data_IF_698751593546
#
_entry.id   IF_698751593546
#
_cell.length_a   1.000
_cell.length_b   1.000
_cell.length_c   1.000
_cell.angle_alpha   90.00
_cell.angle_beta   90.00
_cell.angle_gamma   90.00
#
_symmetry.space_group_name_H-M   'P 1'
#
loop_
_entity.id
_entity.type
_entity.pdbx_description
1 polymer ?
#
# COMPACT_ATOMS: atom_id res chain seq x y z
N UNK A 1 1.07 24.31 -22.73
CA UNK A 1 0.04 24.41 -24.17
C UNK A 1 -0.63 24.98 -23.33
N UNK A 2 -2.24 25.21 -24.42
CA UNK A 2 -4.19 25.20 -23.78
C UNK A 2 -4.19 23.80 -24.56
N UNK A 3 -4.98 23.30 -24.05
CA UNK A 3 -5.73 22.07 -24.67
C UNK A 3 -6.63 22.75 -25.00
N UNK A 4 -7.72 23.32 -24.26
CA UNK A 4 -9.10 23.73 -24.79
C UNK A 4 -9.33 25.11 -23.82
N UNK A 5 -10.14 25.99 -24.40
CA UNK A 5 -10.63 27.30 -24.39
C UNK A 5 -11.93 26.71 -23.75
N UNK A 6 -12.98 27.11 -22.86
CA UNK A 6 -14.32 26.97 -22.54
C UNK A 6 -15.09 28.14 -22.98
N UNK A 7 -14.04 29.33 -23.35
CA UNK A 7 -15.30 30.51 -22.97
C UNK A 7 -14.49 31.22 -24.19
N UNK A 8 -16.15 31.92 -24.56
CA UNK A 8 -15.37 33.40 -25.56
C UNK A 8 -15.62 34.92 -25.53
N UNK A 9 -15.09 35.66 -26.07
CA UNK A 9 -15.02 37.35 -25.69
C UNK A 9 -17.01 37.55 -25.89
N UNK A 10 -16.85 38.41 -24.74
CA UNK A 10 -18.25 38.32 -24.28
C UNK A 10 -19.35 37.34 -23.55
N UNK A 11 -18.31 36.11 -23.06
CA UNK A 11 -19.07 35.15 -22.24
C UNK A 11 -19.65 36.01 -20.83
N UNK A 12 -20.84 35.26 -20.28
CA UNK A 12 -20.64 35.60 -18.80
C UNK A 12 -20.44 34.36 -18.16
N UNK A 13 -19.53 34.87 -17.44
CA UNK A 13 -19.32 33.83 -16.56
C UNK A 13 -19.12 33.76 -14.55
N UNK A 14 -19.42 32.50 -14.15
CA UNK A 14 -19.72 32.19 -13.01
C UNK A 14 -18.09 32.38 -11.52
N UNK A 15 -18.40 32.74 -10.75
CA UNK A 15 -16.97 32.21 -9.77
C UNK A 15 -16.83 30.99 -10.11
N UNK A 16 -15.63 30.28 -9.83
CA UNK A 16 -15.36 28.73 -10.39
C UNK A 16 -16.13 27.88 -11.40
N UNK A 17 -16.26 28.55 -12.06
CA UNK A 17 -16.62 28.21 -13.26
C UNK A 17 -15.27 27.94 -14.19
N UNK A 18 -15.24 26.61 -15.18
CA UNK A 18 -13.90 26.53 -15.51
C UNK A 18 -13.31 27.35 -17.06
N UNK A 19 -12.38 28.11 -17.21
CA UNK A 19 -12.23 28.81 -18.56
C UNK A 19 -11.32 28.42 -19.11
N UNK A 20 -10.36 27.65 -19.19
CA UNK A 20 -9.22 27.03 -19.74
C UNK A 20 -8.04 25.51 -19.28
N UNK A 21 -8.17 24.96 -20.10
CA UNK A 21 -7.24 23.47 -19.71
C UNK A 21 -5.61 23.84 -20.17
N UNK A 22 -4.85 24.04 -19.44
CA UNK A 22 -3.63 24.17 -19.54
C UNK A 22 -2.77 22.72 -19.20
N UNK A 23 -2.31 22.44 -20.28
CA UNK A 23 -1.03 21.20 -19.94
C UNK A 23 0.02 21.85 -20.41
N UNK A 24 1.20 21.40 -19.03
CA UNK A 24 2.78 21.16 -18.99
C UNK A 24 3.15 20.21 -19.70
N UNK A 25 3.57 20.45 -20.85
CA UNK A 25 4.25 19.52 -22.04
C UNK A 25 5.63 19.60 -21.73
N UNK A 26 6.45 18.81 -20.96
CA UNK A 26 8.19 18.99 -20.54
C UNK A 26 8.20 17.26 -21.80
N UNK A 27 8.80 17.92 -22.76
CA UNK A 27 9.51 17.77 -23.99
C UNK A 27 10.59 17.41 -23.89
N UNK A 28 11.20 15.76 -23.92
CA UNK A 28 12.50 15.96 -23.55
C UNK A 28 13.02 16.24 -25.40
N UNK A 29 14.12 15.89 -25.71
CA UNK A 29 15.23 16.39 -26.70
C UNK A 29 14.49 15.28 -27.82
N UNK A 30 13.88 14.34 -27.97
CA UNK A 30 13.68 13.01 -28.92
C UNK A 30 12.15 13.44 -28.98
N UNK A 31 11.06 13.94 -28.43
CA UNK A 31 9.86 14.55 -28.92
C UNK A 31 8.75 13.31 -28.16
N UNK A 32 9.77 12.69 -27.12
CA UNK A 32 8.53 11.73 -26.53
C UNK A 32 8.09 12.99 -24.91
N UNK A 33 7.18 13.15 -24.43
CA UNK A 33 6.49 13.60 -22.99
C UNK A 33 7.21 12.94 -21.97
N UNK A 34 8.50 13.27 -21.81
CA UNK A 34 9.61 12.70 -20.69
C UNK A 34 8.52 11.87 -19.20
N UNK A 35 7.33 12.28 -19.25
CA UNK A 35 5.92 11.99 -18.23
C UNK A 35 5.14 11.06 -18.51
N UNK A 36 5.37 10.72 -20.07
CA UNK A 36 4.44 9.65 -20.12
C UNK A 36 5.33 7.75 -20.28
N UNK A 37 6.43 7.90 -20.34
CA UNK A 37 7.43 7.34 -19.98
C UNK A 37 7.57 7.01 -18.69
N UNK A 38 7.60 7.82 -18.06
CA UNK A 38 7.79 7.82 -16.27
C UNK A 38 6.66 7.21 -15.70
N UNK A 39 5.52 7.38 -16.54
CA UNK A 39 4.17 7.00 -16.06
C UNK A 39 4.25 5.64 -16.29
N UNK A 40 4.62 5.25 -17.34
CA UNK A 40 4.57 3.73 -17.54
C UNK A 40 4.92 2.95 -16.77
N UNK A 41 6.65 3.00 -16.84
CA UNK A 41 7.22 2.94 -15.72
C UNK A 41 6.88 2.71 -14.32
N UNK A 42 6.52 3.77 -13.72
CA UNK A 42 5.87 3.32 -12.19
C UNK A 42 4.52 2.66 -12.33
N UNK A 43 3.90 2.38 -13.65
CA UNK A 43 2.90 1.61 -13.29
C UNK A 43 3.44 0.10 -13.69
N UNK A 44 4.29 0.11 -14.57
CA UNK A 44 4.74 -1.14 -14.81
C UNK A 44 5.39 -1.99 -13.23
N UNK A 45 6.04 -0.77 -12.51
CA UNK A 45 6.50 -1.12 -11.12
C UNK A 45 5.23 -1.61 -9.88
N UNK A 46 4.29 -0.36 -9.98
CA UNK A 46 3.22 -0.82 -9.34
C UNK A 46 2.62 -2.66 -9.39
N UNK A 47 2.96 -2.96 -10.79
CA UNK A 47 1.95 -3.85 -11.65
C UNK A 47 3.32 -5.34 -10.54
N UNK A 48 4.76 -5.08 -11.00
CA UNK A 48 5.70 -5.96 -10.16
C UNK A 48 5.27 -6.16 -9.03
N UNK A 49 5.10 -5.25 -8.03
CA UNK A 49 4.91 -5.03 -6.30
C UNK A 49 3.94 -5.76 -6.35
N UNK A 50 2.46 -5.71 -6.94
CA UNK A 50 1.36 -6.46 -7.05
C UNK A 50 1.52 -7.97 -6.85
N UNK A 51 2.42 -8.42 -8.29
CA UNK A 51 2.82 -9.88 -8.62
C UNK A 51 2.98 -10.35 -6.94
N UNK A 52 4.59 -9.49 -6.79
CA UNK A 52 5.49 -10.04 -5.47
C UNK A 52 4.10 -10.16 -3.84
N UNK A 53 3.39 -9.48 -3.87
CA UNK A 53 2.13 -9.63 -2.85
C UNK A 53 1.57 -10.71 -3.09
N UNK A 54 0.67 -11.31 -4.28
CA UNK A 54 0.61 -11.63 -4.81
C UNK A 54 0.86 -13.50 -4.57
N UNK A 55 2.65 -13.86 -4.83
CA UNK A 55 3.48 -14.61 -4.63
C UNK A 55 4.05 -14.70 -3.37
N UNK A 56 3.31 -13.76 -2.26
CA UNK A 56 4.26 -13.99 -0.93
C UNK A 56 2.62 -14.10 0.02
N UNK A 57 1.78 -14.35 -0.59
CA UNK A 57 0.50 -15.10 0.06
C UNK A 57 0.25 -16.19 -0.36
N UNK A 58 0.87 -16.81 -1.28
CA UNK A 58 0.96 -18.30 -2.00
C UNK A 58 2.14 -18.97 -1.07
N UNK A 59 3.29 -18.20 -0.87
CA UNK A 59 4.17 -18.76 -0.11
C UNK A 59 3.72 -19.03 1.19
N UNK A 60 2.91 -18.01 1.55
CA UNK A 60 2.51 -18.28 2.90
C UNK A 60 1.78 -19.09 3.23
N UNK A 61 0.68 -19.28 2.21
CA UNK A 61 -0.17 -20.55 2.19
C UNK A 61 0.21 -22.01 2.54
N UNK A 62 1.57 -22.11 0.98
CA UNK A 62 2.21 -23.06 0.95
C UNK A 62 2.73 -23.60 2.19
N UNK A 63 3.55 -22.48 2.96
CA UNK A 63 4.41 -23.07 4.31
C UNK A 63 3.69 -23.29 5.32
N UNK A 64 2.59 -22.69 5.00
CA UNK A 64 1.87 -22.67 6.79
C UNK A 64 1.09 -24.25 6.62
N UNK A 65 0.76 -24.70 5.58
CA UNK A 65 0.25 -26.16 5.20
C UNK A 65 1.06 -26.89 5.11
N UNK A 66 2.33 -26.89 4.85
CA UNK A 66 3.39 -27.58 5.29
C UNK A 66 3.85 -27.91 6.91
N UNK A 67 3.72 -27.10 7.53
CA UNK A 67 4.17 -27.03 9.10
C UNK A 67 3.01 -27.43 9.56
N UNK A 68 1.97 -27.29 8.89
CA UNK A 68 0.82 -28.61 9.71
C UNK A 68 0.87 -29.95 9.58
N UNK A 69 1.22 -29.85 8.50
CA UNK A 69 1.03 -31.47 8.00
C UNK A 69 2.46 -31.86 8.55
N UNK A 70 3.60 -31.14 9.21
CA UNK A 70 4.86 -31.59 9.87
C UNK A 70 4.05 -31.52 11.08
N UNK A 71 3.55 -30.72 11.74
CA UNK A 71 2.95 -31.06 13.23
C UNK A 71 2.17 -32.45 13.23
N UNK A 72 0.84 -32.30 12.35
CA UNK A 72 0.62 -33.83 12.27
C UNK A 72 1.46 -35.13 12.19
N UNK A 73 2.19 -34.76 11.82
CA UNK A 73 3.19 -36.03 11.45
C UNK A 73 3.76 -36.25 13.18
N UNK A 74 4.31 -35.24 13.40
CA UNK A 74 4.99 -35.50 14.41
C UNK A 74 4.49 -35.62 15.81
N UNK A 75 2.72 -35.32 15.80
CA UNK A 75 2.06 -35.79 16.87
C UNK A 75 1.59 -36.85 17.05
N UNK A 76 1.52 -37.44 15.42
CA UNK A 76 1.08 -39.35 15.12
C UNK A 76 2.49 -40.12 16.05
N UNK A 77 3.57 -39.73 15.56
CA UNK A 77 4.49 -40.42 16.30
C UNK A 77 4.55 -40.11 17.58
N UNK A 78 4.48 -38.89 18.44
CA UNK A 78 4.46 -38.62 19.75
C UNK A 78 3.21 -39.63 20.24
N UNK A 79 1.87 -40.29 19.53
CA UNK A 79 0.74 -40.75 20.19
C UNK A 79 1.73 -42.58 20.05
N UNK A 80 2.25 -42.74 18.99
CA UNK A 80 3.00 -43.64 19.10
C UNK A 80 3.46 -44.47 20.06
N UNK A 81 4.47 -43.44 20.13
CA UNK A 81 5.57 -43.52 21.60
C UNK A 81 5.16 -43.61 23.12
N UNK A 82 4.33 -42.59 23.02
CA UNK A 82 2.87 -42.72 24.19
C UNK A 82 2.50 -43.96 24.38
N UNK A 83 2.14 -44.88 23.14
CA UNK A 83 1.17 -46.09 23.58
C UNK A 83 2.67 -46.99 23.99
N UNK A 84 3.68 -46.71 23.11
CA UNK A 84 5.19 -47.58 23.60
C UNK A 84 5.03 -47.41 25.06
N UNK A 85 4.96 -46.36 25.53
CA UNK A 85 5.57 -46.43 27.21
C UNK A 85 4.10 -46.93 27.96
N UNK A 86 3.19 -46.74 27.85
CA UNK A 86 1.99 -47.74 27.96
C UNK A 86 2.61 -49.27 28.37
N UNK A 87 2.71 -49.59 26.87
CA UNK A 87 3.02 -51.22 27.20
C UNK A 87 4.12 -51.14 28.03
N UNK A 88 5.35 -50.49 27.68
CA UNK A 88 6.66 -50.88 28.66
C UNK A 88 6.34 -50.29 29.90
N UNK A 89 5.23 -49.52 31.05
CA UNK A 89 4.81 -49.61 31.82
C UNK A 89 3.81 -50.80 32.71
N UNK A 90 3.34 -51.10 31.46
CA UNK A 90 2.43 -52.33 31.78
C UNK A 90 2.83 -54.02 32.11
N UNK A 91 4.31 -53.95 31.05
CA UNK A 91 5.50 -55.19 31.33
C UNK A 91 5.78 -55.29 32.67
N UNK A 92 6.49 -53.52 32.94
CA UNK A 92 7.11 -53.89 34.41
C UNK A 92 6.97 -54.00 35.44
N UNK A 93 5.01 -53.44 35.22
CA UNK A 93 4.37 -54.10 36.31
C UNK A 93 4.08 -55.61 36.58
N UNK A 94 3.55 -56.16 35.67
CA UNK A 94 3.89 -57.43 35.27
C UNK A 94 5.36 -58.13 36.21
N UNK A 95 6.53 -57.84 35.79
CA UNK A 95 7.32 -58.19 35.98
C UNK A 95 7.69 -58.04 37.71
N UNK A 96 7.41 -56.67 38.12
CA UNK A 96 7.61 -56.24 39.66
C UNK A 96 6.62 -57.40 40.21
N UNK A 97 5.24 -57.37 39.73
CA UNK A 97 4.08 -58.82 40.30
C UNK A 97 5.12 -60.05 40.31
N UNK A 98 6.03 -60.27 39.45
CA UNK A 98 6.23 -61.38 39.22
C UNK A 98 8.13 -62.10 40.20
N UNK A 99 8.58 -60.55 40.26
CA UNK A 99 9.61 -60.55 41.47
C UNK A 99 8.69 -60.79 42.66
N UNK A 100 7.90 -60.34 43.21
CA UNK A 100 6.90 -60.04 44.27
C UNK A 100 6.83 -61.40 44.62
N UNK A 101 6.03 -61.77 43.85
CA UNK A 101 5.80 -63.41 44.00
C UNK A 101 7.19 -64.65 44.10
N UNK A 102 8.52 -64.03 43.04
CA UNK A 102 9.54 -65.06 43.26
C UNK A 102 10.42 -64.91 44.66
N UNK A 103 10.12 -63.31 45.44
CA UNK A 103 10.31 -63.25 46.45
C UNK A 103 10.03 -63.56 48.02
N UNK A 104 8.39 -64.30 47.78
CA UNK A 104 7.89 -65.14 48.75
C UNK A 104 7.66 -66.26 48.59
N UNK A 105 8.26 -67.07 47.62
CA UNK A 105 8.50 -68.36 46.79
C UNK A 105 10.27 -68.97 47.73
N UNK A 106 11.13 -67.51 47.48
CA UNK A 106 12.47 -68.31 47.92
C UNK A 106 12.55 -68.15 49.06
N UNK A 107 11.78 -67.38 50.30
CA UNK A 107 12.36 -67.73 51.46
C UNK A 107 11.82 -69.15 51.97
N UNK A 108 11.19 -70.33 51.58
CA UNK A 108 10.74 -71.11 51.83
C UNK A 108 11.70 -72.02 50.95
N UNK A 109 12.68 -71.83 50.50
CA UNK A 109 14.25 -73.08 49.69
C UNK A 109 13.87 -72.91 48.40
N UNK A 110 12.81 -73.19 47.59
CA UNK A 110 12.73 -73.28 46.27
C UNK A 110 13.47 -72.91 45.16
N UNK A 111 14.04 -72.08 44.72
CA UNK A 111 14.98 -71.33 43.82
C UNK A 111 16.01 -71.07 43.59
N UNK A 112 16.62 -71.13 42.25
CA UNK A 112 18.08 -71.44 42.29
C UNK A 112 18.26 -69.41 42.18
N UNK A 113 19.63 -68.88 42.60
CA UNK A 113 19.95 -67.86 42.33
C UNK A 113 20.16 -67.18 40.96
N UNK A 114 20.24 -67.99 39.72
CA UNK A 114 20.43 -68.30 38.27
C UNK A 114 19.10 -67.83 37.93
N UNK A 115 17.93 -68.11 38.34
CA UNK A 115 16.23 -67.49 37.90
C UNK A 115 16.36 -66.21 39.02
N UNK A 116 16.69 -65.65 39.93
CA UNK A 116 16.63 -64.83 40.46
C UNK A 116 17.16 -63.96 39.57
N UNK A 117 18.71 -63.59 39.54
CA UNK A 117 19.40 -63.03 38.55
C UNK A 117 18.41 -62.58 37.08
N UNK A 118 18.16 -63.53 36.65
CA UNK A 118 17.47 -63.54 35.33
C UNK A 118 16.35 -62.56 35.76
N UNK A 119 15.06 -62.51 36.45
CA UNK A 119 14.48 -61.95 36.63
C UNK A 119 14.65 -60.51 36.70
N UNK A 120 15.97 -60.45 37.83
CA UNK A 120 16.75 -58.84 37.98
C UNK A 120 17.22 -58.18 36.72
N UNK A 121 17.63 -58.60 35.63
CA UNK A 121 18.46 -58.77 34.59
C UNK A 121 16.97 -57.92 33.36
N UNK A 122 15.74 -58.89 33.23
CA UNK A 122 14.69 -58.57 32.81
C UNK A 122 13.81 -56.87 32.93
N UNK A 123 14.13 -56.97 34.37
CA UNK A 123 13.37 -56.14 35.53
C UNK A 123 14.23 -54.72 34.80
N UNK A 124 15.42 -54.86 34.76
CA UNK A 124 16.69 -53.93 34.58
C UNK A 124 16.22 -53.22 33.17
N UNK A 125 16.37 -54.20 32.05
CA UNK A 125 16.00 -54.37 30.68
C UNK A 125 14.86 -53.02 30.37
N UNK A 126 13.76 -53.49 30.91
CA UNK A 126 12.44 -53.16 30.70
C UNK A 126 12.38 -51.08 31.11
N UNK A 127 13.04 -51.05 32.35
CA UNK A 127 13.79 -50.08 32.94
C UNK A 127 14.47 -48.99 32.19
N UNK A 128 15.59 -50.11 31.89
CA UNK A 128 16.11 -48.77 30.26
C UNK A 128 15.62 -48.64 29.13
N UNK A 129 14.20 -49.53 28.85
CA UNK A 129 13.78 -49.52 27.65
C UNK A 129 12.70 -48.21 27.80
N UNK A 130 11.63 -48.47 28.97
CA UNK A 130 10.87 -47.18 29.31
C UNK A 130 11.74 -45.67 29.66
N UNK A 131 13.22 -46.22 30.19
CA UNK A 131 13.99 -44.48 29.99
C UNK A 131 14.28 -43.83 28.72
N UNK A 132 14.22 -44.63 27.70
CA UNK A 132 15.29 -44.38 26.64
C UNK A 132 13.41 -43.85 25.69
N UNK A 133 12.09 -44.37 25.83
CA UNK A 133 10.96 -44.17 25.56
C UNK A 133 10.85 -42.60 25.96
N UNK A 134 11.12 -42.23 27.13
CA UNK A 134 10.53 -41.51 27.83
C UNK A 134 11.60 -39.92 27.34
N UNK A 135 12.68 -40.65 27.42
CA UNK A 135 13.90 -39.73 26.59
C UNK A 135 13.38 -39.24 25.36
N UNK A 136 13.09 -40.17 24.37
CA UNK A 136 12.46 -40.08 22.99
C UNK A 136 11.23 -38.87 22.91
N UNK A 137 10.31 -39.28 23.83
CA UNK A 137 9.04 -38.18 24.02
C UNK A 137 9.64 -37.08 24.53
N UNK A 138 10.21 -36.65 24.91
CA UNK A 138 10.64 -35.29 25.58
C UNK A 138 11.67 -34.54 24.47
N UNK A 139 12.39 -35.74 23.51
CA UNK A 139 12.28 -34.84 22.60
C UNK A 139 11.69 -34.53 21.43
N UNK A 140 10.84 -35.74 21.46
CA UNK A 140 9.53 -34.79 20.41
C UNK A 140 8.60 -33.78 20.62
N UNK A 141 8.58 -33.83 22.00
CA UNK A 141 7.71 -32.43 23.12
C UNK A 141 8.69 -31.46 22.50
N UNK A 142 9.70 -31.35 22.99
CA UNK A 142 10.42 -30.16 22.20
C UNK A 142 10.18 -29.72 20.72
N UNK A 143 10.39 -30.68 19.88
CA UNK A 143 10.08 -30.38 18.18
C UNK A 143 8.92 -29.61 18.24
N UNK A 144 8.12 -30.46 18.87
CA UNK A 144 6.59 -29.84 18.78
C UNK A 144 6.30 -28.51 19.32
N UNK A 145 6.87 -28.15 20.09
CA UNK A 145 7.20 -26.90 20.80
C UNK A 145 7.73 -25.68 19.61
N UNK A 146 9.41 -26.26 19.37
CA UNK A 146 9.67 -25.23 18.39
C UNK A 146 8.48 -25.49 16.98
N UNK A 147 8.04 -26.37 16.33
CA UNK A 147 7.21 -26.47 15.49
C UNK A 147 6.09 -25.61 15.86
N UNK A 148 5.09 -25.37 16.72
CA UNK A 148 4.11 -24.54 17.10
C UNK A 148 4.57 -22.73 17.33
N UNK A 149 5.55 -22.73 17.90
CA UNK A 149 6.18 -21.40 17.64
C UNK A 149 6.27 -21.12 16.34
N UNK A 150 6.85 -21.41 15.52
CA UNK A 150 7.00 -20.94 13.91
C UNK A 150 6.10 -21.09 13.13
N UNK A 151 5.37 -22.35 13.86
CA UNK A 151 3.54 -21.87 12.93
C UNK A 151 2.48 -20.54 13.35
N UNK A 152 3.14 -19.99 14.72
CA UNK A 152 2.79 -18.79 15.18
C UNK A 152 3.41 -17.33 14.45
N UNK A 153 4.39 -17.84 14.20
CA UNK A 153 5.60 -16.67 13.52
C UNK A 153 5.44 -16.51 12.18
N UNK A 154 5.72 -17.44 11.43
CA UNK A 154 5.72 -17.53 9.86
C UNK A 154 4.68 -16.68 9.33
N UNK A 155 3.40 -16.62 9.86
CA UNK A 155 2.18 -15.67 9.68
C UNK A 155 2.30 -13.73 9.96
N UNK A 156 3.42 -13.74 10.84
CA UNK A 156 3.38 -12.62 11.01
C UNK A 156 4.94 -12.06 10.47
N UNK A 157 5.46 -12.79 10.54
CA UNK A 157 6.69 -12.48 9.14
C UNK A 157 6.19 -11.98 7.82
N UNK A 158 5.56 -12.69 7.43
CA UNK A 158 4.83 -12.55 5.70
C UNK A 158 3.95 -11.24 6.38
N UNK A 159 3.00 -10.89 7.05
CA UNK A 159 2.30 -9.99 7.11
C UNK A 159 2.88 -8.81 7.26
N UNK A 160 4.45 -8.89 7.89
CA UNK A 160 5.56 -7.34 7.88
C UNK A 160 5.71 -7.18 6.21
N UNK A 161 6.30 -8.32 5.75
CA UNK A 161 6.78 -8.37 4.77
C UNK A 161 5.30 -7.92 3.48
N UNK A 162 4.69 -8.27 3.58
CA UNK A 162 3.37 -7.84 2.33
C UNK A 162 2.98 -6.56 2.86
N UNK A 163 3.01 -5.84 4.18
CA UNK A 163 2.68 -4.36 4.63
C UNK A 163 3.95 -3.64 3.83
N UNK A 164 5.24 -3.84 4.14
CA UNK A 164 6.78 -3.02 3.26
C UNK A 164 6.17 -3.06 2.27
N UNK A 165 5.65 -3.61 1.37
CA UNK A 165 5.26 -4.39 -0.18
C UNK A 165 4.88 -3.00 -0.31
N UNK A 166 3.41 -3.11 0.35
CA UNK A 166 2.09 -1.68 0.64
C UNK A 166 2.26 -1.01 0.59
N UNK A 167 3.43 -0.86 1.06
CA UNK A 167 3.79 1.06 1.95
C UNK A 167 4.49 1.44 0.60
N UNK A 168 5.51 0.49 -0.23
CA UNK A 168 6.47 0.73 -1.30
C UNK A 168 5.48 1.42 -2.58
N UNK A 169 4.65 0.34 -2.14
CA UNK A 169 3.30 0.68 -3.55
C UNK A 169 2.80 1.85 -3.70
N UNK A 170 2.18 2.48 -2.07
CA UNK A 170 1.51 3.80 -1.66
C UNK A 170 2.10 4.77 -2.26
N UNK A 171 3.85 4.61 -1.81
CA UNK A 171 4.60 5.90 -2.03
C UNK A 171 4.48 6.14 -3.73
N UNK A 172 4.83 4.85 -4.50
CA UNK A 172 4.50 4.99 -6.31
C UNK A 172 3.71 5.66 -6.77
N UNK A 173 2.40 5.03 -5.72
CA UNK A 173 1.09 5.61 -6.29
C UNK A 173 0.72 7.03 -5.97
N UNK A 174 1.66 7.45 -5.13
CA UNK A 174 1.77 9.01 -4.54
C UNK A 174 2.11 9.71 -5.77
N UNK A 175 3.54 9.48 -5.99
CA UNK A 175 4.65 9.70 -6.78
C UNK A 175 3.47 9.27 -8.11
N UNK A 176 2.95 8.63 -8.82
CA UNK A 176 2.06 8.99 -9.84
C UNK A 176 1.23 9.71 -9.68
N UNK A 177 0.76 9.85 -9.27
CA UNK A 177 -0.79 11.05 -8.87
C UNK A 177 -0.07 12.36 -8.69
N UNK A 178 1.08 12.54 -8.13
CA UNK A 178 2.18 14.17 -8.37
C UNK A 178 1.91 14.15 -9.46
N UNK A 179 2.79 12.99 -10.07
CA UNK A 179 3.14 13.38 -11.95
C UNK A 179 1.97 13.53 -12.45
N UNK A 180 0.73 12.79 -12.38
CA UNK A 180 -0.46 13.46 -13.13
C UNK A 180 -1.01 14.52 -12.82
N UNK A 181 -1.25 15.18 -11.34
CA UNK A 181 -1.94 16.31 -11.07
C UNK A 181 -0.91 17.34 -11.57
N UNK A 182 0.87 17.44 -11.65
CA UNK A 182 1.53 18.40 -12.07
C UNK A 182 1.28 18.79 -13.57
N UNK A 183 0.43 17.85 -14.53
CA UNK A 183 0.08 17.74 -16.22
C UNK A 183 -1.03 18.98 -16.44
N UNK A 184 -1.97 18.73 -15.37
CA UNK A 184 -3.40 19.48 -16.70
C UNK A 184 -3.31 20.79 -15.40
N UNK A 185 -3.83 21.71 -15.34
CA UNK A 185 -4.08 23.10 -15.01
C UNK A 185 -5.72 23.25 -15.47
N UNK A 186 -6.64 23.17 -15.24
CA UNK A 186 -8.06 24.06 -15.27
C UNK A 186 -8.05 25.22 -14.25
N UNK A 187 -7.78 26.67 -15.18
CA UNK A 187 -7.87 27.88 -14.59
C UNK A 187 -9.38 28.35 -14.61
N UNK A 188 -10.22 28.67 -13.74
CA UNK A 188 -11.28 28.89 -13.18
C UNK A 188 -11.59 30.39 -12.71
N UNK A 189 -12.79 31.27 -13.23
CA UNK A 189 -12.94 32.46 -13.29
C UNK A 189 -13.10 32.39 -11.75
N UNK A 190 -12.12 33.87 -11.21
CA UNK A 190 -11.76 34.03 -9.65
C UNK A 190 -13.02 34.95 -9.07
N UNK A 191 -14.25 35.56 -10.06
CA UNK A 191 -15.11 36.50 -10.16
C UNK A 191 -16.12 36.10 -10.90
N UNK A 192 -17.33 36.53 -10.67
CA UNK A 192 -18.47 36.27 -11.85
C UNK A 192 -18.16 37.63 -12.23
N UNK A 193 -18.83 37.54 -13.61
CA UNK A 193 -18.90 38.70 -14.09
C UNK A 193 -18.45 38.63 -16.13
N UNK A 194 -18.12 39.45 -16.66
CA UNK A 194 -18.08 39.04 -18.32
C UNK A 194 -16.60 38.87 -18.81
N UNK A 195 -16.44 37.85 -19.86
CA UNK A 195 -15.17 37.52 -20.07
C UNK A 195 -14.51 38.43 -21.73
N UNK A 196 -13.43 39.18 -21.13
CA UNK A 196 -12.73 39.84 -22.34
C UNK A 196 -11.28 40.19 -22.68
N UNK A 197 -10.92 40.57 -23.76
CA UNK A 197 -9.34 40.49 -23.90
C UNK A 197 -9.05 38.90 -24.04
N UNK A 198 -9.68 38.16 -24.56
CA UNK A 198 -9.14 36.59 -25.16
C UNK A 198 -7.68 37.04 -25.84
N UNK A 199 -6.91 36.74 -25.20
CA UNK A 199 -4.70 36.95 -25.85
C UNK A 199 -4.55 35.76 -26.54
N UNK A 200 -5.44 34.56 -26.10
CA UNK A 200 -4.61 33.10 -26.21
C UNK A 200 -5.38 32.34 -27.37
N UNK A 201 -4.74 31.00 -27.87
CA UNK A 201 -5.88 30.08 -28.75
C UNK A 201 -5.63 28.84 -28.25
N UNK A 202 -6.31 27.95 -28.64
CA UNK A 202 -6.34 27.04 -28.34
C UNK A 202 -5.12 26.37 -28.99
N UNK A 203 -4.03 25.14 -28.74
CA UNK A 203 -2.99 24.87 -29.20
C UNK A 203 -1.57 25.90 -28.72
N UNK A 204 -2.41 26.73 -28.35
CA UNK A 204 -1.16 27.71 -28.39
C UNK A 204 0.24 27.62 -27.12
N UNK A 205 1.34 27.56 -27.00
CA UNK A 205 2.63 27.73 -26.00
C UNK A 205 1.78 28.69 -25.05
N UNK A 206 1.82 28.97 -24.07
CA UNK A 206 1.92 29.80 -22.98
C UNK A 206 3.15 30.01 -22.43
N UNK A 207 3.70 31.27 -22.27
CA UNK A 207 5.43 31.65 -21.87
C UNK A 207 4.00 32.66 -20.52
N UNK A 208 5.46 32.02 -19.26
CA UNK A 208 4.63 32.37 -17.95
C UNK A 208 3.99 34.25 -18.13
N UNK A 209 4.80 35.02 -18.61
CA UNK A 209 4.68 36.48 -18.69
C UNK A 209 3.19 37.04 -19.12
N UNK A 210 2.84 36.36 -20.17
CA UNK A 210 1.38 36.51 -21.31
C UNK A 210 -0.15 36.23 -20.27
N UNK A 211 -0.72 37.19 -20.02
CA UNK A 211 -2.49 37.12 -19.55
C UNK A 211 -3.20 36.35 -20.65
N UNK A 212 -4.09 35.74 -19.71
CA UNK A 212 -4.86 34.26 -20.71
C UNK A 212 -5.83 34.91 -21.05
N UNK A 213 -6.97 35.88 -20.17
CA UNK A 213 -7.91 36.97 -20.59
C UNK A 213 -8.45 37.90 -19.26
N UNK A 214 -9.17 38.57 -19.48
CA UNK A 214 -9.64 39.77 -18.58
C UNK A 214 -11.51 39.17 -17.73
N UNK A 215 -11.30 39.27 -16.86
CA UNK A 215 -12.88 39.21 -16.24
C UNK A 215 -13.33 40.41 -15.77
N UNK A 216 -14.80 41.19 -16.22
CA UNK A 216 -15.16 42.64 -16.04
C UNK A 216 -15.87 41.85 -14.89
N UNK A 217 -15.93 41.96 -13.00
CA UNK A 217 -16.71 42.05 -12.61
C UNK A 217 -18.48 42.32 -12.83
N UNK A 218 -19.49 41.28 -12.20
CA UNK A 218 -20.72 41.94 -12.56
C UNK A 218 -20.61 42.88 -11.69
N UNK A 219 -21.90 43.87 -11.79
CA UNK A 219 -21.92 45.03 -10.84
C UNK A 219 -20.74 46.07 -10.98
N UNK A 220 -20.08 45.99 -11.67
CA UNK A 220 -18.66 46.88 -12.09
C UNK A 220 -19.15 48.20 -12.93
N UNK A 221 -18.97 49.64 -12.06
CA UNK A 221 -19.34 51.12 -12.36
C UNK A 221 -18.66 50.99 -13.59
N UNK A 222 -19.00 51.49 -14.65
CA UNK A 222 -18.08 52.21 -15.83
C UNK A 222 -17.70 54.23 -15.25
N UNK A 223 -16.62 53.80 -15.04
CA UNK A 223 -15.65 54.90 -14.50
C UNK A 223 -14.86 55.75 -15.59
N UNK A 224 -15.13 56.91 -15.80
CA UNK A 224 -14.52 57.49 -17.16
C UNK A 224 -13.50 58.13 -15.94
N UNK A 225 -11.88 57.66 -17.00
CA UNK A 225 -11.23 58.80 -16.54
C UNK A 225 -10.64 59.60 -17.16
N UNK A 226 -11.02 61.33 -17.19
CA UNK A 226 -10.95 62.40 -18.17
C UNK A 226 -9.46 63.05 -17.89
N UNK A 227 -8.74 63.27 -18.88
CA UNK A 227 -7.04 63.65 -18.63
C UNK A 227 -7.68 65.27 -18.97
N UNK A 228 -7.37 66.06 -18.13
CA UNK A 228 -7.79 67.65 -18.32
C UNK A 228 -6.68 68.37 -18.53
N UNK A 229 -6.27 69.43 -19.65
CA UNK A 229 -5.12 70.42 -19.50
C UNK A 229 -5.14 70.94 -18.12
N UNK A 230 -4.03 71.19 -17.94
CA UNK A 230 -3.62 71.83 -16.22
C UNK A 230 -4.17 73.19 -16.77
N UNK A 231 -4.31 73.91 -16.99
CA UNK A 231 -5.01 75.45 -17.41
C UNK A 231 -6.75 75.19 -17.12
N UNK A 232 -7.51 74.10 -17.56
CA UNK A 232 -9.05 73.67 -16.98
C UNK A 232 -9.34 73.48 -15.74
N UNK A 233 -8.27 72.85 -14.86
CA UNK A 233 -8.20 72.26 -13.66
C UNK A 233 -9.12 73.36 -12.61
N UNK A 234 -9.17 74.81 -12.85
CA UNK A 234 -9.94 75.61 -11.58
C UNK A 234 -10.83 75.61 -12.07
N UNK A 235 -11.72 75.07 -13.19
CA UNK A 235 -12.85 75.65 -13.80
C UNK A 235 -13.70 73.83 -13.62
N UNK A 236 -13.69 72.82 -12.46
CA UNK A 236 -14.01 72.24 -12.54
C UNK A 236 -14.25 71.81 -10.77
N UNK A 237 -15.46 71.15 -10.69
CA UNK A 237 -16.15 70.76 -9.09
C UNK A 237 -16.63 69.45 -9.30
N UNK A 238 -16.61 69.42 -7.79
CA UNK A 238 -17.17 67.78 -7.85
C UNK A 238 -19.24 68.05 -8.07
N UNK A 239 -19.84 67.26 -8.42
CA UNK A 239 -21.39 67.23 -9.07
C UNK A 239 -21.60 68.19 -10.44
N UNK A 240 -20.56 68.39 -10.91
CA UNK A 240 -20.68 69.20 -12.07
C UNK A 240 -21.03 67.90 -13.39
N UNK A 241 -22.26 68.28 -14.26
CA UNK A 241 -22.68 67.38 -14.88
C UNK A 241 -22.07 67.18 -16.64
N UNK A 242 -21.08 66.04 -16.80
CA UNK A 242 -20.69 65.61 -17.74
C UNK A 242 -21.31 65.11 -18.88
N UNK A 243 -21.11 65.63 -20.40
CA UNK A 243 -21.81 65.32 -21.04
C UNK A 243 -20.90 63.92 -22.07
N UNK A 244 -20.79 62.84 -22.05
CA UNK A 244 -19.39 62.02 -22.53
C UNK A 244 -20.44 61.86 -24.02
N UNK A 245 -19.86 61.66 -25.18
CA UNK A 245 -19.86 61.33 -26.70
C UNK A 245 -19.07 60.32 -26.73
N UNK A 246 -19.78 59.00 -27.02
CA UNK A 246 -18.70 57.78 -27.55
C UNK A 246 -18.68 58.52 -29.14
N UNK A 247 -17.49 57.78 -29.53
CA UNK A 247 -17.27 57.72 -30.93
C UNK A 247 -17.55 56.43 -31.11
N UNK A 248 -18.71 56.24 -31.67
CA UNK A 248 -19.18 54.02 -31.30
C UNK A 248 -17.96 53.33 -32.53
N UNK A 249 -17.58 53.83 -33.68
CA UNK A 249 -16.47 53.15 -34.22
C UNK A 249 -15.52 54.01 -34.92
N UNK A 250 -14.20 53.90 -34.95
CA UNK A 250 -13.04 54.91 -36.08
C UNK A 250 -12.91 53.90 -36.92
N UNK A 251 -13.19 54.03 -38.48
CA UNK A 251 -13.21 53.17 -39.62
C UNK A 251 -11.87 53.31 -39.76
N UNK A 252 -11.24 51.90 -39.83
CA UNK A 252 -10.07 51.49 -40.30
C UNK A 252 -9.66 51.60 -41.65
N UNK A 253 -9.48 52.47 -42.28
CA UNK A 253 -9.06 52.43 -43.25
C UNK A 253 -7.57 51.49 -43.73
N UNK A 254 -8.46 50.27 -43.95
CA UNK A 254 -7.01 49.65 -45.01
C UNK A 254 -6.85 50.20 -46.07
N UNK A 255 -5.41 50.60 -45.97
CA UNK A 255 -4.66 50.92 -47.30
C UNK A 255 -3.76 49.48 -47.62
N UNK A 256 -4.47 49.56 -49.02
CA UNK A 256 -3.89 48.49 -50.09
C UNK A 256 -2.19 48.44 -49.84
#
# INVERSE_FOLDING_TARGET
MIEQLFVQEGDAVTKGQPLATIIVQQNNSQGIALSTELVEQLSMQIQLLNDEVTQNHTLQKQESLNLQAQKRALTNEQAALQSQLALADEKLGLLNRQQSNFNQLNKNGFLSNIEREQQQQALLDVKQEKQNLARLLMQQENQLSQLSFNIANVPQQYTLRINSLKRQQADIQNQLTQIKSNYQYTITASNSGVVTGIQVVEGETLTQAKPLLHIIPEGSELVAELLLPTRSAGFIALGNDTRLRFDAFPYQRFVY
#
